data_IF_590966960667
#
_entry.id   IF_590966960667
#
_cell.length_a   1.000
_cell.length_b   1.000
_cell.length_c   1.000
_cell.angle_alpha   90.00
_cell.angle_beta   90.00
_cell.angle_gamma   90.00
#
_symmetry.space_group_name_H-M   'P 1'
#
loop_
_entity.id
_entity.type
_entity.pdbx_description
1 polymer ?
#
# COMPACT_ATOMS: atom_id res chain seq x y z
N UNK A 1 -16.71 -13.53 -34.59
CA UNK A 1 -16.73 -11.85 -33.39
C UNK A 1 -15.65 -12.48 -31.93
N UNK A 2 -14.07 -12.65 -32.27
CA UNK A 2 -13.56 -13.08 -30.80
C UNK A 2 -12.67 -12.01 -30.53
N UNK A 3 -12.66 -11.41 -29.76
CA UNK A 3 -11.82 -10.42 -28.80
C UNK A 3 -12.59 -9.83 -27.78
N UNK A 4 -11.84 -9.67 -26.81
CA UNK A 4 -12.28 -8.98 -24.67
C UNK A 4 -12.61 -9.67 -23.86
N UNK A 5 -11.77 -10.98 -24.11
CA UNK A 5 -12.07 -12.08 -22.69
C UNK A 5 -10.78 -12.38 -22.49
N UNK A 6 -9.77 -11.11 -23.31
CA UNK A 6 -7.99 -12.27 -21.86
C UNK A 6 -7.32 -10.92 -21.64
N UNK A 7 -7.75 -10.16 -20.65
CA UNK A 7 -6.92 -8.93 -20.56
C UNK A 7 -7.04 -8.52 -18.64
N UNK A 8 -7.10 -9.82 -17.98
CA UNK A 8 -7.31 -9.36 -16.80
C UNK A 8 -6.62 -11.00 -15.95
N UNK A 9 -5.46 -11.29 -16.53
CA UNK A 9 -4.82 -12.35 -16.16
C UNK A 9 -3.37 -12.05 -15.50
N UNK A 10 -3.01 -11.11 -16.41
CA UNK A 10 -1.40 -10.61 -16.11
C UNK A 10 -1.28 -9.45 -15.60
N UNK A 11 -1.86 -8.53 -15.37
CA UNK A 11 -1.75 -7.36 -14.58
C UNK A 11 -1.15 -8.30 -13.13
N UNK A 12 0.17 -8.03 -12.81
CA UNK A 12 0.34 -8.25 -11.15
C UNK A 12 0.16 -6.88 -10.68
N UNK A 13 -1.26 -7.05 -10.29
CA UNK A 13 -1.65 -5.85 -8.97
C UNK A 13 -0.80 -5.97 -7.77
N UNK A 14 -0.28 -5.52 -7.69
CA UNK A 14 0.27 -5.40 -5.97
C UNK A 14 -0.61 -4.61 -5.21
N UNK A 15 -0.72 -5.02 -4.19
CA UNK A 15 -2.18 -4.99 -3.29
C UNK A 15 -1.21 -3.89 -2.05
N UNK A 16 -1.65 -2.55 -1.70
CA UNK A 16 -0.74 -2.03 -0.91
C UNK A 16 -2.13 -1.65 -0.13
N UNK A 17 -1.65 -1.28 1.36
CA UNK A 17 -2.62 -1.33 2.69
C UNK A 17 -2.26 0.38 1.99
N UNK A 18 -3.19 1.67 1.79
CA UNK A 18 -3.17 3.04 2.08
C UNK A 18 -3.36 3.26 3.46
N UNK A 19 -2.45 4.50 4.07
CA UNK A 19 -2.80 4.90 5.60
C UNK A 19 -2.46 6.36 5.42
N UNK A 20 -2.97 6.98 6.22
CA UNK A 20 -2.53 8.26 6.17
C UNK A 20 -0.89 8.87 6.72
N UNK A 21 -0.85 9.84 6.43
CA UNK A 21 0.74 10.29 7.17
C UNK A 21 0.73 10.68 8.08
N UNK A 22 -0.12 10.75 9.14
CA UNK A 22 0.06 11.20 10.62
C UNK A 22 0.03 10.11 11.06
N UNK A 23 -1.12 8.61 11.02
CA UNK A 23 -0.89 7.52 11.29
C UNK A 23 -0.11 7.11 10.88
N UNK A 24 0.80 6.85 10.41
CA UNK A 24 2.40 6.51 9.62
C UNK A 24 3.03 7.06 10.80
N UNK A 25 3.33 8.26 10.76
CA UNK A 25 4.24 9.12 11.64
C UNK A 25 3.94 8.85 13.23
N UNK A 26 2.34 8.17 13.28
CA UNK A 26 2.45 7.94 15.16
C UNK A 26 2.52 6.52 16.04
N UNK A 27 1.83 5.60 14.62
CA UNK A 27 1.28 4.38 14.93
C UNK A 27 2.20 3.12 14.34
N UNK A 28 2.71 3.90 13.23
CA UNK A 28 3.64 2.77 12.27
C UNK A 28 5.03 2.59 12.44
N UNK A 29 5.36 3.61 13.27
CA UNK A 29 6.78 3.47 13.72
C UNK A 29 6.95 2.50 14.88
N UNK A 30 5.93 2.41 15.94
CA UNK A 30 5.91 1.15 17.06
C UNK A 30 6.85 -0.28 16.53
N UNK A 31 7.70 -0.75 17.54
CA UNK A 31 8.26 -1.84 17.02
C UNK A 31 7.35 -3.07 16.81
N UNK A 32 6.00 -3.19 17.13
CA UNK A 32 4.84 -4.05 16.85
C UNK A 32 4.72 -4.21 15.99
N UNK A 33 3.94 -3.18 15.33
CA UNK A 33 3.29 -2.78 13.82
C UNK A 33 4.71 -2.86 13.15
N UNK A 34 5.89 -2.52 13.01
CA UNK A 34 7.02 -2.86 12.25
C UNK A 34 7.46 -4.44 12.14
N UNK A 35 7.29 -5.22 13.21
CA UNK A 35 7.21 -6.39 13.28
C UNK A 35 6.55 -7.20 12.13
N UNK A 36 5.05 -6.88 12.53
CA UNK A 36 4.14 -7.41 11.99
C UNK A 36 3.97 -7.13 10.32
N UNK A 37 4.52 -5.71 9.96
CA UNK A 37 4.64 -5.61 8.40
C UNK A 37 5.41 -6.28 7.84
N UNK A 38 6.79 -6.52 8.90
CA UNK A 38 7.84 -6.81 7.81
C UNK A 38 6.99 -8.57 7.99
N UNK A 39 7.07 -9.69 8.86
CA UNK A 39 6.56 -10.75 8.64
C UNK A 39 5.52 -11.29 7.79
N UNK A 40 4.26 -10.23 7.55
CA UNK A 40 3.42 -10.56 6.71
C UNK A 40 3.55 -9.60 4.96
N UNK A 41 5.04 -9.26 5.09
CA UNK A 41 5.05 -8.44 3.83
C UNK A 41 4.51 -7.48 2.93
N UNK A 42 3.75 -6.69 3.95
CA UNK A 42 2.52 -6.15 3.75
C UNK A 42 3.16 -4.86 3.14
N UNK A 43 3.09 -4.71 2.20
CA UNK A 43 3.45 -3.15 1.47
C UNK A 43 2.60 -2.03 1.78
N UNK A 44 3.14 -0.60 2.09
CA UNK A 44 2.13 0.39 2.36
C UNK A 44 2.18 1.78 1.55
N UNK A 45 0.83 1.97 1.08
CA UNK A 45 0.60 3.43 0.41
C UNK A 45 0.75 5.09 1.63
N UNK A 46 1.46 5.28 1.52
CA UNK A 46 1.65 6.63 2.57
C UNK A 46 0.68 7.61 1.63
N UNK A 47 -0.37 8.12 2.10
CA UNK A 47 -0.87 9.35 1.52
C UNK A 47 -1.05 10.40 2.64
N UNK A 48 -0.68 11.84 1.90
CA UNK A 48 -0.81 13.19 3.05
C UNK A 48 -2.63 13.71 2.87
N UNK A 49 -3.20 13.59 3.95
CA UNK A 49 -4.76 13.62 4.04
C UNK A 49 -4.80 15.47 3.37
N UNK A 50 -3.92 16.45 4.00
CA UNK A 50 -3.92 17.67 4.08
C UNK A 50 -4.16 18.15 2.15
N UNK A 51 -3.09 17.22 1.84
CA UNK A 51 -1.83 17.52 0.43
C UNK A 51 -3.06 17.14 -0.51
N UNK A 52 -3.98 15.59 -0.81
CA UNK A 52 -4.20 14.57 -1.24
C UNK A 52 -3.11 14.11 -2.48
N UNK A 53 -1.86 14.06 -1.99
CA UNK A 53 -0.71 13.29 -2.34
C UNK A 53 -0.66 11.81 -1.98
N UNK A 54 -0.25 11.34 -2.64
CA UNK A 54 0.81 10.05 -2.26
C UNK A 54 2.08 10.39 -1.88
N UNK A 55 2.26 10.38 -0.33
CA UNK A 55 3.65 10.83 0.25
C UNK A 55 4.70 9.64 -0.12
N UNK A 56 4.33 8.31 0.10
CA UNK A 56 5.53 7.04 -0.48
C UNK A 56 4.73 6.42 -0.52
N UNK A 57 5.54 4.98 -1.07
CA UNK A 57 5.29 3.81 -1.15
C UNK A 57 6.50 3.24 -0.75
N UNK A 58 6.09 2.02 0.50
CA UNK A 58 6.90 0.96 0.61
C UNK A 58 6.57 -0.35 0.35
N UNK A 59 7.51 -1.03 0.27
CA UNK A 59 7.75 -2.23 -0.34
C UNK A 59 8.49 -3.32 0.63
#
# INVERSE_FOLDING_TARGET
MQSLKKEREDAEQKLYLAIPLDIYKRFFKYPFIQTVLKRNQIPLLVYDTKKQEVARWIS
#
